data_IF_605584244172
#
_entry.id   IF_605584244172
#
_cell.length_a   1.000
_cell.length_b   1.000
_cell.length_c   1.000
_cell.angle_alpha   90.00
_cell.angle_beta   90.00
_cell.angle_gamma   90.00
#
_symmetry.space_group_name_H-M   'P 1'
#
loop_
_entity.id
_entity.type
_entity.pdbx_description
1 polymer ?
#
# COMPACT_ATOMS: atom_id res chain seq x y z
N UNK A 1 53.95 1.04 -7.03
CA UNK A 1 53.02 -0.17 -6.66
C UNK A 1 51.73 -0.49 -6.07
N UNK A 2 51.46 0.03 -4.83
CA UNK A 2 50.17 0.25 -3.95
C UNK A 2 48.98 1.11 -5.29
N UNK A 3 49.21 2.11 -5.38
CA UNK A 3 48.26 3.14 -6.19
C UNK A 3 47.44 1.94 -8.14
N UNK A 4 48.60 1.33 -8.23
CA UNK A 4 48.17 0.22 -9.09
C UNK A 4 47.65 -0.58 -8.82
N UNK A 5 47.94 -1.11 -7.33
CA UNK A 5 47.23 -2.55 -7.02
C UNK A 5 45.47 -1.77 -6.71
N UNK A 6 45.70 -0.50 -5.97
CA UNK A 6 44.44 -0.20 -5.58
C UNK A 6 43.28 0.03 -6.83
N UNK A 7 43.66 0.73 -8.31
CA UNK A 7 43.07 0.56 -9.27
C UNK A 7 42.75 -0.74 -9.53
N UNK A 8 43.47 -1.91 -9.86
CA UNK A 8 43.04 -2.44 -10.27
C UNK A 8 41.39 -3.86 -9.33
N UNK A 9 41.61 -3.29 -7.83
CA UNK A 9 40.70 -4.09 -6.94
C UNK A 9 39.84 -2.41 -7.32
N UNK A 10 39.78 -1.35 -7.72
CA UNK A 10 38.26 -0.87 -8.21
C UNK A 10 37.80 -1.28 -9.05
N UNK A 11 38.74 -1.65 -10.08
CA UNK A 11 38.25 -2.56 -11.37
C UNK A 11 37.64 -3.56 -11.10
N UNK A 12 37.79 -4.60 -10.71
CA UNK A 12 37.28 -5.91 -10.37
C UNK A 12 36.11 -5.61 -9.36
N UNK A 13 35.81 -4.68 -8.41
CA UNK A 13 34.55 -4.56 -7.79
C UNK A 13 33.61 -3.94 -8.69
N UNK A 14 33.85 -2.55 -9.38
CA UNK A 14 33.26 -2.33 -10.52
C UNK A 14 32.18 -3.51 -11.20
N UNK A 15 33.20 -4.22 -12.07
CA UNK A 15 32.88 -5.04 -12.81
C UNK A 15 31.64 -6.49 -12.01
N UNK A 16 32.20 -6.46 -10.53
CA UNK A 16 31.24 -7.14 -9.73
C UNK A 16 29.76 -6.92 -9.54
N UNK A 17 29.82 -5.21 -9.51
CA UNK A 17 28.61 -4.60 -9.24
C UNK A 17 27.74 -4.74 -10.32
N UNK A 18 28.82 -4.07 -11.41
CA UNK A 18 27.97 -4.65 -12.84
C UNK A 18 27.16 -6.30 -13.51
N UNK A 19 27.81 -6.84 -13.14
CA UNK A 19 27.44 -8.06 -13.45
C UNK A 19 26.26 -8.73 -12.34
N UNK A 20 26.13 -8.22 -11.06
CA UNK A 20 25.23 -8.36 -10.40
C UNK A 20 23.91 -7.60 -10.23
N UNK A 21 24.01 -5.85 -10.84
CA UNK A 21 22.72 -5.35 -11.67
C UNK A 21 22.42 -5.85 -12.70
N UNK A 22 23.25 -6.41 -13.84
CA UNK A 22 22.47 -7.55 -14.98
C UNK A 22 21.86 -8.40 -14.69
N UNK A 23 21.65 -8.83 -13.38
CA UNK A 23 20.49 -10.43 -13.01
C UNK A 23 19.71 -9.58 -12.31
N UNK A 24 19.12 -8.38 -12.55
CA UNK A 24 17.78 -8.02 -11.76
C UNK A 24 16.76 -8.98 -13.22
N UNK A 25 16.28 -9.99 -13.43
CA UNK A 25 15.12 -10.68 -13.76
C UNK A 25 14.20 -10.18 -13.21
N UNK A 26 13.40 -8.94 -13.74
CA UNK A 26 12.20 -8.55 -13.21
C UNK A 26 11.30 -9.34 -13.34
N UNK A 27 10.65 -9.63 -12.11
CA UNK A 27 9.25 -10.87 -11.51
C UNK A 27 8.69 -11.19 -13.03
N UNK A 28 8.58 -11.68 -13.16
CA UNK A 28 7.71 -12.14 -14.31
C UNK A 28 6.33 -11.43 -14.08
N UNK A 29 5.76 -10.53 -15.22
CA UNK A 29 4.29 -10.08 -14.87
C UNK A 29 3.44 -11.10 -14.60
N UNK A 30 2.44 -11.08 -14.07
CA UNK A 30 1.61 -12.62 -13.71
C UNK A 30 0.87 -12.35 -14.33
N UNK A 31 0.66 -13.44 -15.81
CA UNK A 31 0.17 -13.86 -16.89
C UNK A 31 -1.60 -13.57 -16.36
N UNK A 32 -1.73 -14.29 -15.31
CA UNK A 32 -3.08 -14.33 -14.67
C UNK A 32 -3.75 -12.65 -14.49
N UNK A 33 -2.95 -12.23 -14.02
CA UNK A 33 -3.68 -11.07 -13.96
C UNK A 33 -4.39 -10.24 -15.32
N UNK A 34 -3.78 -10.38 -15.95
CA UNK A 34 -3.81 -9.20 -17.53
C UNK A 34 -5.35 -10.83 -17.83
N UNK A 35 -5.10 -11.95 -18.03
CA UNK A 35 -6.85 -12.75 -18.23
C UNK A 35 -7.98 -12.31 -17.24
N UNK A 36 -7.37 -11.85 -16.13
CA UNK A 36 -8.52 -11.76 -14.98
C UNK A 36 -8.91 -10.43 -14.78
N UNK A 37 -8.19 -9.39 -16.08
CA UNK A 37 -8.60 -7.99 -16.02
C UNK A 37 -9.41 -7.81 -17.54
N UNK A 38 -9.11 -8.49 -18.24
CA UNK A 38 -9.76 -9.07 -20.03
C UNK A 38 -11.25 -9.43 -19.07
N UNK A 39 -11.38 -10.80 -18.39
CA UNK A 39 -12.11 -11.06 -18.09
C UNK A 39 -13.49 -10.55 -16.98
N UNK A 40 -12.85 -9.16 -16.42
CA UNK A 40 -13.63 -8.14 -16.19
C UNK A 40 -14.17 -6.83 -16.91
N UNK A 41 -13.50 -6.67 -17.96
CA UNK A 41 -13.89 -6.35 -19.12
C UNK A 41 -15.23 -6.72 -19.81
N UNK A 42 -15.18 -8.21 -20.19
CA UNK A 42 -16.24 -8.84 -20.85
C UNK A 42 -17.67 -8.72 -19.73
N UNK A 43 -17.58 -8.75 -18.26
CA UNK A 43 -18.17 -9.15 -17.69
C UNK A 43 -18.43 -7.91 -16.30
N UNK A 44 -19.27 -7.22 -16.35
CA UNK A 44 -19.38 -5.76 -15.68
C UNK A 44 -19.87 -6.27 -14.17
N UNK A 45 -20.58 -7.18 -14.28
CA UNK A 45 -21.09 -7.98 -12.73
C UNK A 45 -20.12 -8.59 -12.18
N UNK A 46 -18.89 -9.14 -12.57
CA UNK A 46 -17.88 -9.23 -12.03
C UNK A 46 -17.02 -8.52 -11.28
N UNK A 47 -17.07 -7.06 -11.88
CA UNK A 47 -16.52 -6.00 -11.35
C UNK A 47 -17.23 -5.17 -10.45
N UNK A 48 -18.46 -5.22 -10.21
CA UNK A 48 -19.22 -4.74 -9.20
C UNK A 48 -19.26 -5.59 -7.75
N UNK A 49 -18.90 -7.18 -8.16
CA UNK A 49 -18.82 -8.09 -7.11
C UNK A 49 -17.48 -7.37 -6.63
N UNK A 50 -16.41 -7.54 -6.93
CA UNK A 50 -15.28 -7.02 -6.63
C UNK A 50 -14.97 -6.14 -5.92
N UNK A 51 -15.68 -4.72 -6.56
CA UNK A 51 -15.91 -3.56 -6.05
C UNK A 51 -16.25 -3.91 -3.94
N UNK A 52 -17.96 -4.43 -4.34
CA UNK A 52 -18.40 -4.40 -3.46
C UNK A 52 -17.56 -5.42 -2.10
N UNK A 53 -16.79 -6.57 -2.25
CA UNK A 53 -15.83 -6.98 -1.99
C UNK A 53 -14.88 -6.57 -1.25
N UNK A 54 -14.21 -5.50 -1.90
CA UNK A 54 -13.36 -4.54 -1.73
C UNK A 54 -13.57 -3.88 -0.21
N UNK A 55 -14.76 -3.22 -0.76
CA UNK A 55 -15.57 -2.26 0.10
C UNK A 55 -16.05 -2.64 1.54
N UNK A 56 -16.66 -4.25 1.64
CA UNK A 56 -16.53 -4.89 2.45
C UNK A 56 -15.37 -5.23 3.19
N UNK A 57 -14.45 -5.54 2.56
CA UNK A 57 -12.98 -5.92 3.20
C UNK A 57 -12.55 -4.43 3.78
N UNK A 58 -12.51 -3.25 3.23
CA UNK A 58 -12.19 -1.72 3.38
C UNK A 58 -12.77 -1.66 5.03
N UNK A 59 -14.16 -2.01 4.83
CA UNK A 59 -15.36 -1.93 6.33
C UNK A 59 -14.66 -3.06 7.14
N UNK A 60 -13.98 -4.15 7.15
CA UNK A 60 -13.26 -5.11 8.26
C UNK A 60 -12.53 -4.53 8.42
N UNK A 61 -11.54 -3.74 7.82
CA UNK A 61 -10.47 -3.39 7.82
C UNK A 61 -10.66 -2.23 9.24
N UNK A 62 -11.52 -1.27 8.65
CA UNK A 62 -12.19 -0.23 10.17
C UNK A 62 -12.57 -0.35 11.21
N UNK A 63 -13.22 -1.82 11.10
CA UNK A 63 -13.80 -2.35 12.50
C UNK A 63 -12.42 -2.68 13.24
N UNK A 64 -11.92 -2.27 13.47
CA UNK A 64 -10.53 -2.52 14.50
C UNK A 64 -9.99 -3.48 15.00
N UNK A 65 -9.10 -4.10 13.94
CA UNK A 65 -7.65 -4.81 14.29
C UNK A 65 -7.85 -6.59 13.91
N UNK A 66 -8.56 -6.69 13.24
CA UNK A 66 -8.81 -8.54 12.24
C UNK A 66 -7.40 -8.88 11.83
N UNK A 67 -6.34 -7.69 11.00
CA UNK A 67 -5.22 -8.11 10.47
C UNK A 67 -4.33 -7.15 11.58
N UNK A 68 -4.08 -7.03 12.64
CA UNK A 68 -3.00 -6.72 13.49
C UNK A 68 -1.50 -7.08 13.16
N UNK A 69 -1.24 -6.77 12.34
CA UNK A 69 0.44 -5.88 11.92
C UNK A 69 0.77 -4.79 11.91
N UNK A 70 0.46 -4.21 12.95
CA UNK A 70 1.40 -3.01 13.49
C UNK A 70 2.43 -3.78 13.74
N UNK A 71 3.59 -2.97 12.33
CA UNK A 71 5.02 -3.41 12.38
C UNK A 71 5.73 -2.47 13.89
N UNK A 72 5.01 -2.29 14.96
CA UNK A 72 5.44 -1.80 16.11
C UNK A 72 4.82 -0.10 15.86
N UNK A 73 4.56 0.14 14.92
CA UNK A 73 4.48 1.61 14.52
C UNK A 73 3.65 2.57 16.04
N UNK A 74 2.72 1.98 16.43
CA UNK A 74 1.53 1.89 17.45
C UNK A 74 2.41 1.47 19.02
N UNK A 75 3.58 1.58 19.02
CA UNK A 75 4.42 1.52 20.25
C UNK A 75 4.70 2.55 20.96
N UNK A 76 3.59 3.24 21.77
CA UNK A 76 4.03 4.61 22.43
C UNK A 76 2.89 5.82 22.45
N UNK A 77 2.21 5.23 21.51
CA UNK A 77 0.50 5.69 20.96
C UNK A 77 -0.11 5.66 22.10
N UNK A 78 -0.65 6.64 23.10
CA UNK A 78 -1.36 6.55 24.40
C UNK A 78 -2.74 6.32 23.55
N UNK A 79 -3.66 5.48 24.65
CA UNK A 79 -5.18 5.23 24.08
C UNK A 79 -6.19 6.56 23.64
N UNK A 80 -5.26 8.02 24.57
CA UNK A 80 -6.37 8.48 24.83
C UNK A 80 -5.87 9.81 23.09
N UNK A 81 -4.58 9.87 22.92
CA UNK A 81 -4.16 10.54 21.85
C UNK A 81 -5.18 9.47 20.63
N UNK A 82 -4.69 8.57 20.10
CA UNK A 82 -5.42 7.38 19.54
C UNK A 82 -7.17 7.80 19.41
N UNK A 83 -7.61 7.62 20.71
CA UNK A 83 -9.12 8.00 20.60
C UNK A 83 -9.30 9.71 20.24
N UNK A 84 -8.50 10.44 20.71
CA UNK A 84 -9.00 11.89 20.15
C UNK A 84 -8.91 12.08 18.84
N UNK A 85 -7.87 11.24 17.99
CA UNK A 85 -7.89 11.23 16.67
C UNK A 85 -8.83 10.95 16.06
N UNK A 86 -9.28 9.52 16.23
CA UNK A 86 -10.32 8.97 16.08
C UNK A 86 -12.45 9.92 16.05
N UNK A 87 -12.13 10.28 17.38
CA UNK A 87 -13.20 10.94 18.02
C UNK A 87 -13.23 12.74 16.69
N UNK A 88 -11.55 13.22 16.68
CA UNK A 88 -11.55 14.45 15.16
C UNK A 88 -11.94 13.95 14.02
N UNK A 89 -11.82 12.67 13.72
CA UNK A 89 -12.12 11.96 12.32
C UNK A 89 -13.94 12.13 12.17
N UNK A 90 -13.83 11.40 13.30
CA UNK A 90 -15.38 11.48 13.34
C UNK A 90 -16.20 12.64 13.20
N UNK A 91 -16.00 13.60 13.86
CA UNK A 91 -16.32 15.32 13.76
C UNK A 91 -16.55 15.54 12.50
N UNK A 92 -14.86 15.42 11.70
CA UNK A 92 -14.71 15.88 10.67
C UNK A 92 -15.61 15.33 9.30
N UNK A 93 -16.16 13.88 9.68
CA UNK A 93 -16.78 12.86 9.03
C UNK A 93 -18.35 13.30 9.09
N UNK A 94 -18.84 13.73 10.38
CA UNK A 94 -19.78 13.72 10.47
C UNK A 94 -20.92 14.83 9.59
N UNK A 95 -21.79 14.24 8.57
CA UNK A 95 -22.49 14.75 8.02
C UNK A 95 -23.27 16.13 8.15
N UNK A 96 -23.66 16.04 9.44
CA UNK A 96 -24.44 17.30 10.38
C UNK A 96 -24.11 18.01 10.91
N UNK A 97 -22.30 18.02 10.81
CA UNK A 97 -21.54 19.35 11.48
C UNK A 97 -22.19 20.70 11.40
N UNK A 98 -21.86 21.62 12.45
CA UNK A 98 -22.18 23.08 12.40
C UNK A 98 -21.51 23.22 11.20
N UNK A 99 -22.02 24.30 9.80
CA UNK A 99 -21.61 24.80 8.92
C UNK A 99 -22.13 24.17 7.16
N UNK A 100 -22.44 22.84 7.36
CA UNK A 100 -22.36 22.14 6.74
C UNK A 100 -24.30 22.27 6.13
N UNK A 101 -24.03 23.32 5.06
CA UNK A 101 -25.94 23.53 4.78
C UNK A 101 -26.43 22.18 4.22
N UNK A 102 -27.69 21.27 5.23
CA UNK A 102 -28.59 20.59 4.52
C UNK A 102 -28.60 20.76 3.04
N UNK A 103 -28.32 19.77 2.21
CA UNK A 103 -28.91 19.74 0.63
C UNK A 103 -30.83 19.39 1.00
N UNK A 104 -31.14 21.02 1.25
CA UNK A 104 -32.48 21.22 0.89
C UNK A 104 -33.16 20.95 -0.51
N UNK A 105 -33.73 19.88 -0.49
CA UNK A 105 -34.63 19.52 -1.47
C UNK A 105 -34.10 18.41 -2.13
#
# INVERSE_FOLDING_TARGET
>A
MQHKMALAWMIVVAVAVFAVSAQVEAAPFPQERQVYLDQLEDNPQALYELISSFNKLRELENTKRAFGLDFGLNRGFSGSQTAKHLMGMAAANYANGPGRRRRSE
#
